data_IF_062182230442
#
_entry.id   IF_062182230442
#
_cell.length_a   1.000
_cell.length_b   1.000
_cell.length_c   1.000
_cell.angle_alpha   90.00
_cell.angle_beta   90.00
_cell.angle_gamma   90.00
#
_symmetry.space_group_name_H-M   'P 1'
#
loop_
_entity.id
_entity.type
_entity.pdbx_description
1 polymer ?
#
# COMPACT_ATOMS: atom_id res chain seq x y z
N UNK A 1 -94.38 -65.88 -29.14
CA UNK A 1 -94.27 -66.17 -27.81
C UNK A 1 -93.13 -67.10 -26.95
N UNK A 2 -92.58 -66.61 -26.44
CA UNK A 2 -92.41 -67.12 -24.93
C UNK A 2 -91.09 -68.39 -25.02
N UNK A 3 -90.22 -68.32 -25.02
CA UNK A 3 -88.86 -68.75 -24.06
C UNK A 3 -89.17 -68.97 -22.86
N UNK A 4 -89.00 -70.07 -21.76
CA UNK A 4 -88.43 -70.16 -20.80
C UNK A 4 -87.62 -71.43 -20.79
N UNK A 5 -86.60 -71.56 -19.34
CA UNK A 5 -86.18 -71.09 -18.82
C UNK A 5 -85.03 -71.80 -17.88
N UNK A 6 -83.79 -70.95 -17.31
CA UNK A 6 -82.72 -71.43 -17.12
C UNK A 6 -82.69 -72.70 -16.02
N UNK A 7 -82.00 -73.55 -15.42
CA UNK A 7 -81.50 -73.82 -13.70
C UNK A 7 -80.30 -74.85 -13.86
N UNK A 8 -79.08 -74.32 -13.62
CA UNK A 8 -78.30 -73.53 -12.19
C UNK A 8 -78.33 -74.97 -11.25
N UNK A 9 -77.15 -75.31 -10.53
CA UNK A 9 -76.39 -75.89 -9.15
C UNK A 9 -76.72 -77.25 -8.90
N UNK A 10 -75.07 -77.44 -9.23
CA UNK A 10 -74.87 -78.30 -7.73
C UNK A 10 -72.95 -77.92 -7.64
N UNK A 11 -72.63 -76.84 -7.01
CA UNK A 11 -72.32 -77.02 -5.15
C UNK A 11 -71.45 -77.70 -5.16
N UNK A 12 -69.90 -76.62 -4.51
CA UNK A 12 -68.93 -77.42 -4.09
C UNK A 12 -68.51 -77.61 -2.37
N UNK A 13 -67.77 -78.51 -2.40
CA UNK A 13 -66.98 -77.80 -1.25
C UNK A 13 -65.47 -78.41 -1.03
N UNK A 14 -64.63 -76.83 -1.09
CA UNK A 14 -64.20 -76.30 -0.26
C UNK A 14 -62.47 -76.98 0.03
N UNK A 15 -61.52 -76.23 0.20
CA UNK A 15 -60.20 -76.62 0.94
C UNK A 15 -59.30 -75.10 0.49
N UNK A 16 -58.91 -74.29 1.28
CA UNK A 16 -57.45 -74.11 1.47
C UNK A 16 -57.03 -72.72 1.24
N UNK A 17 -57.29 -71.52 1.47
CA UNK A 17 -56.22 -70.49 1.65
C UNK A 17 -56.43 -69.82 0.66
N UNK A 18 -56.39 -68.23 1.13
CA UNK A 18 -56.72 -66.86 0.37
C UNK A 18 -54.69 -66.42 -0.28
N UNK A 19 -54.17 -66.27 -1.04
CA UNK A 19 -53.66 -65.57 -1.54
C UNK A 19 -53.71 -64.52 -2.77
N UNK A 20 -54.64 -62.85 -1.93
CA UNK A 20 -54.93 -61.87 -2.26
C UNK A 20 -53.51 -61.18 -2.82
N UNK A 21 -53.10 -61.76 -3.98
CA UNK A 21 -51.66 -60.82 -4.30
C UNK A 21 -52.48 -59.45 -4.68
N UNK A 22 -52.23 -58.07 -3.08
CA UNK A 22 -52.13 -57.12 -4.19
C UNK A 22 -50.62 -57.08 -4.02
N UNK A 23 -50.50 -56.72 -5.59
CA UNK A 23 -49.44 -55.57 -6.49
C UNK A 23 -50.22 -54.71 -5.68
N UNK A 24 -49.52 -54.37 -4.98
CA UNK A 24 -49.13 -52.84 -4.04
C UNK A 24 -48.23 -52.06 -5.22
N UNK A 25 -47.82 -51.09 -6.36
CA UNK A 25 -47.32 -50.58 -6.14
C UNK A 25 -46.84 -49.18 -5.80
N UNK A 26 -46.16 -49.37 -4.32
CA UNK A 26 -45.48 -48.48 -3.95
C UNK A 26 -44.18 -48.77 -4.36
N UNK A 27 -43.08 -48.37 -5.36
CA UNK A 27 -42.27 -48.49 -5.26
C UNK A 27 -41.88 -47.30 -6.90
N UNK A 28 -40.90 -46.51 -6.77
CA UNK A 28 -40.09 -45.29 -5.82
C UNK A 28 -40.15 -44.19 -6.66
N UNK A 29 -40.00 -43.30 -5.35
CA UNK A 29 -39.81 -41.85 -5.87
C UNK A 29 -38.29 -41.72 -6.85
N UNK A 30 -38.54 -40.43 -7.65
CA UNK A 30 -37.29 -40.23 -8.19
C UNK A 30 -36.66 -41.01 -9.03
N UNK A 31 -36.99 -40.99 -10.29
CA UNK A 31 -36.52 -40.92 -11.38
C UNK A 31 -34.89 -39.84 -11.61
N UNK A 32 -34.16 -39.82 -10.63
CA UNK A 32 -33.12 -39.01 -11.55
C UNK A 32 -31.98 -40.01 -12.18
N UNK A 33 -32.05 -39.74 -13.44
CA UNK A 33 -31.29 -40.25 -14.14
C UNK A 33 -31.34 -39.99 -15.63
N UNK A 34 -31.20 -38.99 -15.76
CA UNK A 34 -31.19 -38.38 -17.38
C UNK A 34 -29.75 -37.27 -17.33
N UNK A 35 -28.55 -37.64 -16.98
CA UNK A 35 -27.26 -36.87 -16.91
C UNK A 35 -26.12 -37.66 -16.60
N UNK A 36 -25.84 -38.66 -17.37
CA UNK A 36 -24.74 -39.45 -17.95
C UNK A 36 -23.73 -38.86 -18.97
N UNK A 37 -24.49 -37.62 -19.33
CA UNK A 37 -23.62 -36.87 -20.63
C UNK A 37 -23.25 -35.58 -20.48
N UNK A 38 -24.01 -34.93 -19.35
CA UNK A 38 -24.25 -33.22 -18.71
C UNK A 38 -22.57 -33.23 -17.97
N UNK A 39 -21.83 -34.40 -17.76
CA UNK A 39 -20.38 -33.74 -16.63
C UNK A 39 -19.65 -32.99 -17.04
N UNK A 40 -19.50 -33.25 -18.51
CA UNK A 40 -18.31 -32.37 -19.25
C UNK A 40 -18.96 -30.82 -19.37
N UNK A 41 -19.83 -30.74 -19.35
CA UNK A 41 -20.59 -29.32 -20.11
C UNK A 41 -20.97 -28.73 -19.15
N UNK A 42 -21.54 -29.28 -17.79
CA UNK A 42 -21.93 -28.72 -16.06
C UNK A 42 -20.36 -28.15 -15.74
N UNK A 43 -19.43 -29.12 -15.90
CA UNK A 43 -18.37 -28.66 -15.31
C UNK A 43 -17.67 -27.62 -15.94
N UNK A 44 -17.93 -27.37 -17.45
CA UNK A 44 -17.04 -26.28 -17.96
C UNK A 44 -17.94 -24.85 -17.79
N UNK A 45 -19.67 -24.61 -17.62
CA UNK A 45 -20.14 -23.78 -17.09
C UNK A 45 -20.01 -23.43 -15.65
N UNK A 46 -19.25 -24.70 -15.35
CA UNK A 46 -19.15 -24.40 -13.64
C UNK A 46 -17.95 -23.61 -13.47
N UNK A 47 -16.79 -24.13 -14.09
CA UNK A 47 -15.73 -23.38 -14.51
C UNK A 47 -15.57 -21.98 -15.51
N UNK A 48 -16.24 -21.68 -15.91
CA UNK A 48 -16.57 -20.45 -16.88
C UNK A 48 -17.17 -19.37 -16.15
N UNK A 49 -18.15 -19.60 -15.21
CA UNK A 49 -18.92 -19.21 -14.50
C UNK A 49 -17.87 -18.55 -13.39
N UNK A 50 -17.23 -19.78 -12.46
CA UNK A 50 -16.15 -19.37 -11.50
C UNK A 50 -15.00 -18.32 -12.20
N UNK A 51 -14.67 -18.66 -13.73
CA UNK A 51 -13.75 -17.52 -14.08
C UNK A 51 -14.36 -16.30 -14.41
N UNK A 52 -15.67 -16.20 -14.65
CA UNK A 52 -16.32 -14.61 -14.67
C UNK A 52 -16.42 -14.09 -13.41
N UNK A 53 -16.70 -14.70 -12.43
CA UNK A 53 -16.61 -14.42 -10.85
C UNK A 53 -15.37 -13.38 -10.63
N UNK A 54 -14.44 -14.87 -10.66
CA UNK A 54 -13.28 -14.03 -10.22
C UNK A 54 -12.62 -12.70 -11.05
N UNK A 55 -13.13 -12.86 -12.59
CA UNK A 55 -12.54 -11.48 -13.00
C UNK A 55 -13.60 -10.49 -12.80
N UNK A 56 -14.50 -10.56 -12.54
CA UNK A 56 -15.94 -9.70 -11.92
C UNK A 56 -14.82 -9.05 -10.11
N UNK A 57 -14.32 -9.93 -9.24
CA UNK A 57 -14.37 -9.48 -8.60
C UNK A 57 -12.64 -8.76 -8.75
N UNK A 58 -11.80 -9.17 -9.68
CA UNK A 58 -10.61 -8.95 -9.62
C UNK A 58 -10.78 -7.13 -10.53
N UNK A 59 -11.77 -7.10 -11.84
CA UNK A 59 -12.27 -6.25 -11.72
C UNK A 59 -12.53 -5.08 -11.31
N UNK A 60 -13.67 -5.09 -10.09
CA UNK A 60 -13.65 -4.17 -8.77
C UNK A 60 -12.46 -3.86 -8.47
N UNK A 61 -11.32 -4.89 -7.86
CA UNK A 61 -10.48 -4.02 -7.26
C UNK A 61 -9.59 -3.41 -8.59
N UNK A 62 -9.74 -3.44 -9.27
CA UNK A 62 -8.75 -2.58 -10.07
C UNK A 62 -9.83 -1.80 -10.34
N UNK A 63 -11.27 -0.99 -10.49
CA UNK A 63 -11.56 0.12 -9.90
C UNK A 63 -11.61 1.04 -8.80
N UNK A 64 -10.68 0.28 -7.75
CA UNK A 64 -11.12 0.92 -6.49
C UNK A 64 -9.25 1.91 -6.58
N UNK A 65 -8.57 1.25 -7.34
CA UNK A 65 -6.88 1.48 -7.43
C UNK A 65 -7.15 2.86 -8.03
N UNK A 66 -7.85 2.83 -9.33
CA UNK A 66 -8.01 4.17 -10.32
C UNK A 66 -8.83 5.53 -9.48
N UNK A 67 -9.27 5.46 -8.91
CA UNK A 67 -10.10 6.52 -7.48
C UNK A 67 -9.19 6.84 -6.94
N UNK A 68 -7.94 6.08 -6.35
CA UNK A 68 -7.02 6.38 -5.19
C UNK A 68 -6.06 6.79 -5.93
N UNK A 69 -5.24 6.57 -7.42
CA UNK A 69 -4.31 7.25 -7.97
C UNK A 69 -5.07 8.77 -8.37
N UNK A 70 -5.96 9.03 -8.33
CA UNK A 70 -6.13 10.83 -9.02
C UNK A 70 -6.31 11.29 -7.20
N UNK A 71 -6.55 10.63 -5.91
CA UNK A 71 -6.74 11.43 -4.91
C UNK A 71 -5.04 11.72 -4.51
N UNK A 72 -3.90 10.41 -5.36
CA UNK A 72 -2.72 10.97 -4.44
C UNK A 72 -2.62 11.83 -5.50
N UNK A 73 -2.32 11.71 -6.82
CA UNK A 73 -2.08 12.85 -7.44
C UNK A 73 -2.45 14.15 -7.06
N UNK A 74 -4.12 14.68 -6.64
CA UNK A 74 -3.86 15.49 -5.86
C UNK A 74 -3.35 16.18 -4.58
N UNK A 75 -3.51 14.76 -3.58
CA UNK A 75 -2.58 15.04 -2.21
C UNK A 75 -0.89 15.31 -2.83
N UNK A 76 -0.42 14.90 -4.18
CA UNK A 76 1.15 15.25 -4.43
C UNK A 76 1.24 16.64 -4.69
N UNK A 77 0.05 17.09 -5.57
CA UNK A 77 0.38 18.16 -6.18
C UNK A 77 -0.18 19.08 -4.96
N UNK A 78 -0.77 18.77 -4.23
CA UNK A 78 -1.31 20.12 -2.93
C UNK A 78 0.01 20.15 -1.87
N UNK A 79 0.85 19.37 -1.53
CA UNK A 79 1.91 18.67 -0.72
C UNK A 79 2.98 19.92 -1.44
N UNK A 80 3.19 19.74 -2.52
CA UNK A 80 4.67 20.07 -3.63
C UNK A 80 3.78 22.12 -3.61
N UNK A 81 2.66 22.23 -3.73
CA UNK A 81 2.08 23.38 -3.55
C UNK A 81 2.12 24.16 -1.91
N UNK A 82 1.83 23.47 -0.71
CA UNK A 82 2.06 23.51 0.32
C UNK A 82 4.21 24.28 0.73
N UNK A 83 4.56 23.07 0.56
CA UNK A 83 6.28 23.35 0.43
C UNK A 83 6.29 24.63 -0.11
N UNK A 84 6.21 24.69 -1.51
CA UNK A 84 7.06 25.93 -2.58
C UNK A 84 6.07 27.32 -1.65
N UNK A 85 4.86 27.37 -1.06
CA UNK A 85 4.40 28.40 -0.06
C UNK A 85 5.58 28.62 0.76
N UNK A 86 5.40 27.52 1.52
CA UNK A 86 5.99 27.64 2.84
C UNK A 86 7.50 28.22 2.65
N UNK A 87 8.56 27.91 1.77
CA UNK A 87 9.87 28.26 0.84
C UNK A 87 9.51 29.46 0.79
N UNK A 88 8.84 30.14 -0.35
CA UNK A 88 8.48 31.25 -0.20
C UNK A 88 8.14 32.36 0.49
N UNK A 89 7.79 32.24 1.70
CA UNK A 89 7.42 33.18 2.75
C UNK A 89 8.40 33.00 3.74
N UNK A 90 9.54 32.03 4.18
CA UNK A 90 10.64 31.50 5.01
C UNK A 90 11.14 32.77 4.14
N UNK A 91 11.77 32.76 2.47
CA UNK A 91 12.61 33.63 1.85
C UNK A 91 11.90 34.89 2.23
N UNK A 92 11.15 34.98 1.71
CA UNK A 92 10.40 36.63 2.10
C UNK A 92 10.31 37.21 3.43
N UNK A 93 10.40 36.55 4.47
CA UNK A 93 11.24 36.68 5.81
C UNK A 93 12.63 37.10 5.93
N UNK A 94 13.20 36.44 5.28
CA UNK A 94 14.34 36.36 5.45
C UNK A 94 15.07 37.93 4.65
N UNK A 95 14.57 37.70 3.38
CA UNK A 95 14.79 39.02 2.48
C UNK A 95 14.64 40.37 3.66
N UNK A 96 13.03 40.38 4.44
CA UNK A 96 12.62 41.27 4.49
C UNK A 96 13.58 41.86 5.88
N UNK A 97 14.13 40.45 6.88
CA UNK A 97 15.00 40.97 7.78
C UNK A 97 16.09 41.55 7.42
N UNK A 98 16.96 41.14 6.16
CA UNK A 98 18.02 41.74 5.63
C UNK A 98 17.83 43.13 5.11
N UNK A 99 16.63 43.64 4.83
CA UNK A 99 16.81 44.63 4.35
C UNK A 99 16.50 45.84 5.04
N UNK A 100 16.90 45.61 6.40
CA UNK A 100 17.08 46.58 7.11
C UNK A 100 18.84 47.00 7.18
N UNK A 101 19.41 48.05 6.94
CA UNK A 101 20.64 48.19 6.95
C UNK A 101 21.38 47.77 8.41
N UNK A 102 20.67 48.33 9.06
CA UNK A 102 21.57 48.02 10.57
C UNK A 102 21.50 46.53 11.32
N UNK A 103 20.62 45.72 10.46
CA UNK A 103 21.11 44.37 10.70
C UNK A 103 22.14 43.91 9.96
N UNK A 104 22.57 43.78 8.66
CA UNK A 104 23.69 43.97 7.90
C UNK A 104 24.99 44.40 8.67
N UNK A 105 24.50 45.77 9.36
CA UNK A 105 25.94 46.05 9.78
C UNK A 105 25.96 45.37 10.89
N UNK A 106 25.19 44.83 11.63
CA UNK A 106 25.41 44.19 13.36
C UNK A 106 26.02 43.21 13.09
N UNK A 107 25.80 42.00 11.66
CA UNK A 107 26.49 41.56 11.69
C UNK A 107 27.26 40.97 11.26
N UNK A 108 27.87 42.19 10.39
CA UNK A 108 29.26 42.32 9.70
C UNK A 108 30.13 42.77 10.80
N UNK A 109 29.41 43.86 11.71
CA UNK A 109 30.36 44.07 13.40
C UNK A 109 30.54 42.86 13.68
N UNK A 110 29.62 41.95 13.94
CA UNK A 110 29.41 40.73 15.07
C UNK A 110 30.94 39.48 14.76
N UNK A 111 30.31 39.42 13.36
CA UNK A 111 30.82 38.15 12.58
C UNK A 111 32.22 38.14 11.83
N UNK A 112 32.26 39.45 11.08
CA UNK A 112 33.38 40.33 10.48
C UNK A 112 34.46 41.27 10.90
N UNK A 113 33.49 41.36 11.96
CA UNK A 113 34.84 42.36 12.85
C UNK A 113 34.77 43.91 12.19
N UNK A 114 33.30 44.19 11.47
CA UNK A 114 33.39 45.31 10.58
C UNK A 114 33.96 46.50 11.62
N UNK A 115 34.78 47.43 11.27
CA UNK A 115 34.51 48.48 11.82
C UNK A 115 34.36 49.71 11.01
N UNK A 116 33.33 51.03 11.45
CA UNK A 116 33.20 52.11 10.75
C UNK A 116 34.35 52.80 10.26
N UNK A 117 34.24 53.17 9.20
CA UNK A 117 35.64 54.64 8.86
C UNK A 117 35.37 55.62 9.94
N UNK A 118 36.13 55.81 10.33
CA UNK A 118 36.31 56.70 12.02
C UNK A 118 36.02 56.08 13.48
N UNK A 119 35.44 54.94 13.38
CA UNK A 119 35.19 54.30 14.68
C UNK A 119 36.98 53.76 14.90
N UNK A 120 37.46 53.40 16.19
CA UNK A 120 38.71 52.48 16.64
C UNK A 120 38.52 51.58 17.58
N UNK A 121 38.82 50.77 17.18
CA UNK A 121 38.73 49.30 17.48
C UNK A 121 39.59 49.18 19.32
N UNK A 122 39.21 48.90 20.08
CA UNK A 122 39.96 48.48 21.60
C UNK A 122 39.69 47.15 21.96
N UNK A 123 41.24 46.46 21.72
CA UNK A 123 41.60 45.30 21.49
C UNK A 123 42.15 45.40 23.47
N UNK A 124 41.25 44.35 24.49
CA UNK A 124 41.45 44.48 25.82
C UNK A 124 42.81 43.46 25.93
N UNK A 125 43.77 43.58 25.70
CA UNK A 125 45.38 43.07 26.08
C UNK A 125 44.94 42.95 27.76
N UNK A 126 45.03 42.27 28.28
CA UNK A 126 45.26 41.83 29.66
C UNK A 126 47.05 41.62 29.73
N UNK A 127 47.14 42.57 30.46
CA UNK A 127 49.03 42.93 30.99
C UNK A 127 49.96 42.31 30.32
N UNK A 128 50.50 42.58 29.90
CA UNK A 128 52.15 41.87 29.35
C UNK A 128 52.71 40.87 30.22
N UNK A 129 51.99 39.53 30.09
CA UNK A 129 53.36 38.17 30.54
C UNK A 129 54.49 38.56 29.95
N UNK A 130 55.25 39.09 30.82
CA UNK A 130 56.71 38.86 29.94
C UNK A 130 56.84 37.69 29.43
N UNK A 131 57.72 38.27 28.20
CA UNK A 131 58.28 37.60 27.16
C UNK A 131 58.67 36.26 27.62
N UNK A 132 57.74 34.79 27.27
CA UNK A 132 58.60 33.52 27.18
C UNK A 132 58.90 33.24 25.25
N UNK A 133 60.05 32.24 25.41
CA UNK A 133 60.58 32.40 24.46
C UNK A 133 59.34 31.19 23.79
N UNK A 134 59.04 31.16 22.72
CA UNK A 134 57.81 30.00 22.20
C UNK A 134 58.75 28.83 21.71
N UNK A 135 59.49 27.79 22.35
CA UNK A 135 60.34 27.01 21.68
C UNK A 135 59.30 26.55 21.01
N UNK A 136 59.53 26.69 19.49
CA UNK A 136 59.00 25.91 18.47
C UNK A 136 59.36 24.16 18.13
N UNK A 137 58.49 23.76 19.08
CA UNK A 137 57.97 22.42 18.79
C UNK A 137 57.55 22.38 17.84
N UNK A 138 58.31 21.99 16.80
CA UNK A 138 58.21 21.44 15.48
C UNK A 138 58.60 19.79 15.47
N UNK A 139 57.89 19.02 16.64
CA UNK A 139 57.21 18.00 16.63
C UNK A 139 56.38 17.70 15.19
N UNK A 140 56.98 16.87 13.83
CA UNK A 140 56.49 16.45 12.80
C UNK A 140 55.23 15.91 13.17
N UNK A 141 54.09 16.63 13.09
CA UNK A 141 52.46 15.83 12.89
C UNK A 141 52.75 15.34 11.81
N UNK A 142 53.18 13.58 11.86
CA UNK A 142 52.87 12.91 11.16
C UNK A 142 51.56 12.92 10.25
N UNK A 143 51.87 13.45 8.95
CA UNK A 143 50.47 13.84 8.04
C UNK A 143 49.14 13.11 8.56
N UNK A 144 48.34 13.63 9.30
CA UNK A 144 47.11 13.11 9.85
C UNK A 144 46.12 13.01 7.93
N UNK A 145 46.45 12.08 7.48
CA UNK A 145 45.38 11.55 6.29
C UNK A 145 44.40 13.26 5.94
N UNK A 146 44.72 13.71 5.51
CA UNK A 146 44.02 14.36 5.13
C UNK A 146 42.49 14.26 5.15
N UNK A 147 41.16 14.61 5.29
CA UNK A 147 39.82 14.30 5.12
C UNK A 147 39.88 14.13 3.93
N UNK A 148 40.11 14.45 2.83
CA UNK A 148 40.18 13.57 1.27
C UNK A 148 40.81 12.29 0.90
N UNK A 149 41.71 11.50 1.90
CA UNK A 149 41.42 10.42 1.94
C UNK A 149 40.24 9.78 2.10
N UNK A 150 39.49 10.18 3.12
CA UNK A 150 38.32 9.71 3.65
C UNK A 150 37.39 9.35 3.18
N UNK A 151 37.59 10.96 2.11
CA UNK A 151 35.98 10.98 1.12
C UNK A 151 36.76 10.02 -0.30
N UNK A 152 38.07 9.88 -0.77
CA UNK A 152 38.02 9.02 -2.06
C UNK A 152 38.22 7.43 -1.56
N UNK A 153 38.42 6.88 -0.35
CA UNK A 153 37.65 5.92 0.00
C UNK A 153 36.31 5.88 -0.06
N UNK A 154 35.44 6.12 0.66
CA UNK A 154 34.24 6.25 0.43
C UNK A 154 33.62 6.27 -0.92
N UNK A 155 33.65 6.39 -2.18
CA UNK A 155 33.88 7.06 -3.02
C UNK A 155 34.54 5.91 -4.10
N UNK A 156 35.51 5.61 -4.19
CA UNK A 156 36.13 4.70 -4.92
C UNK A 156 36.94 3.19 -4.01
N UNK A 157 36.13 2.64 -3.09
CA UNK A 157 36.86 1.93 -1.89
C UNK A 157 36.99 0.78 -2.65
N UNK A 158 38.38 0.35 -1.58
CA UNK A 158 39.53 -1.03 -2.03
C UNK A 158 38.76 -2.02 -1.22
#
# INVERSE_FOLDING_TARGET
MQQPRRTQISSRPSGGLPYVTSAVGIEETVGSSRARRSSLFAQTIIWMTGLICLALLFSSLAQAWSNSALMQRVQSAQQQYQQLQDKHDALVKLANYYKDPYVVESEARQQLGYVRPGEYPVIFTSAPTKTQPVVSDHQKRAAQQGYWQEWWNAFFGN
#
